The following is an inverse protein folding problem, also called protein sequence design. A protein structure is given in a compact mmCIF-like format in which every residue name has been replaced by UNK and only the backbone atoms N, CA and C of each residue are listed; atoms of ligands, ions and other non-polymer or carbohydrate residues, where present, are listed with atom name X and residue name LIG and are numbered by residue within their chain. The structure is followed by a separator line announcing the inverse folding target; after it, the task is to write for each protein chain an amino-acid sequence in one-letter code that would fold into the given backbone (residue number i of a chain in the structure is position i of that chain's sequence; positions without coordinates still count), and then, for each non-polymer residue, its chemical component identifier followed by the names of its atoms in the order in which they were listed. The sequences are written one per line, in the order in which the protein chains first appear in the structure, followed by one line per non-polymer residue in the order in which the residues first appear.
data_IF_364338875481
#
_entry.id   IF_364338875481
#
_cell.length_a   1.000
_cell.length_b   1.000
_cell.length_c   1.000
_cell.angle_alpha   90.00
_cell.angle_beta   90.00
_cell.angle_gamma   90.00
#
_symmetry.space_group_name_H-M   'P 1'
#
loop_
_entity.id
_entity.type
_entity.pdbx_description
1 polymer ?
#
# COMPACT_ATOMS: atom_id res chain seq x y z
N UNK A 1 16.73 12.55 -1.55
CA UNK A 1 15.44 12.95 -2.38
C UNK A 1 15.35 11.22 -3.29
N UNK A 2 16.54 11.46 -4.35
CA UNK A 2 16.09 10.15 -5.17
C UNK A 2 16.33 8.62 -3.95
N UNK A 3 17.12 8.71 -2.95
CA UNK A 3 16.27 7.17 -2.60
C UNK A 3 15.97 7.20 -1.45
N UNK A 4 14.48 8.29 -1.05
CA UNK A 4 13.78 8.32 -0.83
C UNK A 4 12.72 8.05 -1.99
N UNK A 5 12.80 8.27 -2.41
CA UNK A 5 11.68 7.97 -4.37
C UNK A 5 12.25 6.25 -4.56
N UNK A 6 13.11 6.05 -4.30
CA UNK A 6 13.58 4.79 -4.61
C UNK A 6 12.81 3.96 -4.06
N UNK A 7 12.82 4.24 -2.01
CA UNK A 7 11.92 3.40 -1.12
C UNK A 7 10.61 3.76 -1.12
N UNK A 8 9.98 4.92 -1.56
CA UNK A 8 8.83 4.42 -1.70
C UNK A 8 8.21 4.09 -2.91
N UNK A 9 8.82 3.78 -4.33
CA UNK A 9 8.76 3.01 -5.61
C UNK A 9 8.79 1.42 -4.91
N UNK A 10 10.15 1.03 -4.03
CA UNK A 10 9.85 -0.41 -3.95
C UNK A 10 8.99 -0.59 -2.45
N UNK A 11 8.90 0.22 -1.66
CA UNK A 11 7.39 0.43 -1.04
C UNK A 11 5.88 0.09 -1.18
N UNK A 12 5.64 0.62 -2.66
CA UNK A 12 4.04 0.71 -2.85
C UNK A 12 4.30 -0.69 -3.96
N UNK A 13 5.29 -1.21 -4.39
CA UNK A 13 5.68 -2.36 -4.95
C UNK A 13 4.69 -3.87 -4.08
N UNK A 14 5.73 -3.32 -3.13
CA UNK A 14 5.61 -4.59 -1.67
C UNK A 14 4.45 -4.88 -1.29
N UNK A 15 3.62 -3.62 -0.99
CA UNK A 15 2.31 -3.29 -0.81
C UNK A 15 1.50 -3.66 -1.99
N UNK A 16 1.39 -4.14 -2.89
CA UNK A 16 0.94 -4.23 -3.89
C UNK A 16 0.93 -5.56 -4.31
N UNK A 17 1.96 -5.86 -4.25
CA UNK A 17 2.19 -7.88 -3.75
C UNK A 17 1.12 -8.50 -2.55
N UNK A 18 1.39 -7.69 -1.50
CA UNK A 18 0.56 -7.53 -0.52
C UNK A 18 -1.00 -8.10 -0.55
N UNK A 19 -1.70 -6.93 -1.57
CA UNK A 19 -3.03 -6.79 -1.69
C UNK A 19 -3.27 -8.28 -2.73
N UNK A 20 -2.11 -8.69 -3.75
CA UNK A 20 -2.25 -9.59 -4.32
C UNK A 20 -2.89 -10.58 -3.43
N UNK A 21 -1.94 -10.81 -2.03
CA UNK A 21 -1.80 -11.64 -1.59
C UNK A 21 -2.84 -11.74 -0.57
N UNK A 22 -3.77 -10.49 -0.53
CA UNK A 22 -4.64 -10.84 0.77
C UNK A 22 -5.99 -11.15 -0.07
N UNK A 23 -6.33 -10.57 -1.26
CA UNK A 23 -7.30 -10.99 -2.56
C UNK A 23 -7.48 -12.31 -2.38
N UNK A 24 -6.58 -13.55 -2.44
CA UNK A 24 -6.74 -14.77 -2.60
C UNK A 24 -7.37 -15.35 -1.38
N UNK A 25 -6.90 -14.76 0.02
CA UNK A 25 -7.47 -15.09 1.07
C UNK A 25 -8.10 -14.59 2.09
N UNK A 26 -9.03 -13.59 1.20
CA UNK A 26 -9.81 -12.99 1.77
C UNK A 26 -11.25 -13.02 2.16
N UNK A 27 -11.78 -13.90 1.20
CA UNK A 27 -12.91 -15.03 1.01
C UNK A 27 -12.94 -15.79 2.31
N UNK A 28 -11.98 -16.31 2.83
CA UNK A 28 -11.92 -17.73 3.49
C UNK A 28 -11.35 -16.97 4.99
N UNK A 29 -10.22 -16.02 5.26
CA UNK A 29 -10.07 -14.92 6.06
C UNK A 29 -10.06 -13.73 6.13
N UNK A 30 -10.77 -13.08 5.96
CA UNK A 30 -11.37 -11.52 6.27
C UNK A 30 -11.51 -11.66 8.22
N UNK A 31 -12.29 -12.16 8.33
CA UNK A 31 -12.35 -11.83 9.69
C UNK A 31 -10.93 -12.35 10.96
N UNK A 32 -9.91 -13.09 10.17
CA UNK A 32 -8.99 -13.49 11.15
C UNK A 32 -7.51 -12.38 10.46
N UNK A 33 -7.73 -11.77 9.21
CA UNK A 33 -6.78 -10.89 8.61
C UNK A 33 -7.05 -9.14 9.16
N UNK A 34 -8.43 -8.88 9.65
CA UNK A 34 -8.93 -7.72 9.94
C UNK A 34 -8.43 -7.54 11.65
N UNK A 35 -8.82 -8.98 12.22
CA UNK A 35 -8.13 -8.66 13.38
C UNK A 35 -6.70 -8.46 14.12
N UNK A 36 -6.75 -7.21 14.58
CA UNK A 36 -5.37 -6.48 15.12
C UNK A 36 -4.87 -5.82 13.58
N UNK A 37 -5.38 -5.49 12.76
CA UNK A 37 -5.22 -4.88 11.31
C UNK A 37 -5.09 -3.23 11.96
N UNK A 38 -3.54 -2.57 12.08
CA UNK A 38 -3.51 -1.72 12.67
C UNK A 38 -3.92 -0.14 11.85
N UNK A 39 -4.21 -0.43 10.70
CA UNK A 39 -4.93 0.72 10.05
C UNK A 39 -6.34 0.88 10.03
N UNK A 40 -6.90 1.93 9.95
CA UNK A 40 -8.60 2.52 10.32
C UNK A 40 -9.20 2.35 8.46
N UNK A 41 -7.81 2.21 7.32
CA UNK A 41 -8.98 2.33 6.34
C UNK A 41 -8.82 0.79 5.36
N UNK A 42 -9.34 0.47 4.66
CA UNK A 42 -9.29 -0.67 3.82
C UNK A 42 -7.65 -0.80 3.21
N UNK A 43 -7.58 -2.15 3.09
CA UNK A 43 -6.01 -2.80 2.67
C UNK A 43 -5.69 -1.76 0.98
N UNK A 44 -6.69 -1.40 0.43
CA UNK A 44 -6.71 -1.26 -1.05
C UNK A 44 -6.62 0.63 -0.89
N UNK A 45 -7.42 1.53 0.38
CA UNK A 45 -7.23 2.48 0.10
C UNK A 45 -5.85 3.12 0.75
N UNK A 46 -4.92 2.14 1.53
CA UNK A 46 -3.52 2.68 1.82
C UNK A 46 -2.54 2.64 0.82
N UNK A 47 -2.87 1.17 -0.01
CA UNK A 47 -2.01 1.33 -1.82
C UNK A 47 -2.62 2.18 -2.64
N UNK A 48 -3.80 2.94 -2.24
CA UNK A 48 -4.38 3.79 -3.12
C UNK A 48 -3.23 5.31 -2.86
N UNK A 49 -3.50 5.45 -1.28
CA UNK A 49 -3.07 6.76 -0.78
C UNK A 49 -1.45 6.87 -1.11
N UNK A 50 -1.07 5.77 -0.74
CA UNK A 50 0.71 5.57 -1.20
C UNK A 50 1.32 5.60 -2.31
N UNK A 51 0.14 5.19 -3.30
CA UNK A 51 0.37 5.14 -5.08
C UNK A 51 0.14 7.35 -5.07
N UNK A 52 -0.88 7.51 -4.81
CA UNK A 52 -0.89 9.02 -4.59
C UNK A 52 0.21 9.56 -4.30
N UNK A 53 0.58 9.61 -3.40
CA UNK A 53 1.39 10.48 -2.54
C UNK A 53 3.17 10.17 -2.98
N UNK A 54 3.04 8.94 -3.66
CA UNK A 54 4.28 8.79 -4.67
C UNK A 54 3.99 9.45 -5.90
N UNK A 55 2.50 9.64 -6.38
CA UNK A 55 2.87 10.58 -7.56
C UNK A 55 2.77 11.91 -7.18
N UNK A 56 2.60 12.44 -6.21
CA UNK A 56 2.64 13.76 -5.64
C UNK A 56 4.30 13.94 -5.20
N UNK A 57 4.85 13.33 -4.82
CA UNK A 57 6.06 13.54 -4.89
C UNK A 57 7.35 13.74 -5.85
N UNK A 58 6.46 13.26 -6.93
CA UNK A 58 7.16 12.81 -8.43
C UNK A 58 6.46 14.25 -8.84
N UNK A 59 5.46 15.17 -8.79
CA UNK A 59 5.37 15.55 -9.47
C UNK A 59 6.19 17.34 -9.18
N UNK A 60 5.87 17.22 -7.64
CA UNK A 60 6.20 18.44 -6.95
C UNK A 60 8.01 18.57 -7.45
N UNK A 61 8.54 19.11 -8.15
CA UNK A 61 9.19 20.04 -8.47
C UNK A 61 9.46 21.26 -8.39
N UNK A 62 10.34 22.11 -7.97
CA UNK A 62 10.72 22.95 -8.60
C UNK A 62 11.97 22.64 -9.73
#
# INVERSE_FOLDING_TARGET
MEDFRKALDESVKTWAKLSEEWEKIESNKSDYLSHGYPFDKDFREILHDLIEWREKVKTNLP
#
